data_IF_095964118789
#
_entry.id   IF_095964118789
#
_cell.length_a   1.000
_cell.length_b   1.000
_cell.length_c   1.000
_cell.angle_alpha   90.00
_cell.angle_beta   90.00
_cell.angle_gamma   90.00
#
_symmetry.space_group_name_H-M   'P 1'
#
loop_
_entity.id
_entity.type
_entity.pdbx_description
1 polymer ?
#
# COMPACT_ATOMS: atom_id res chain seq x y z
N UNK A 1 16.03 -8.32 -6.24
CA UNK A 1 14.53 -7.99 -6.99
C UNK A 1 14.19 -8.69 -7.79
N UNK A 2 13.05 -9.16 -8.21
CA UNK A 2 12.02 -9.58 -8.89
C UNK A 2 11.15 -8.31 -9.63
N UNK A 3 10.34 -8.94 -11.01
CA UNK A 3 9.58 -7.95 -11.63
C UNK A 3 8.34 -8.79 -11.99
N UNK A 4 7.47 -8.04 -11.98
CA UNK A 4 6.15 -8.50 -12.74
C UNK A 4 5.34 -7.48 -13.20
N UNK A 5 4.56 -7.57 -14.33
CA UNK A 5 3.70 -6.38 -15.06
C UNK A 5 1.77 -7.01 -14.49
N UNK A 6 1.41 -5.57 -14.24
CA UNK A 6 -0.33 -6.16 -13.73
C UNK A 6 -0.96 -5.17 -14.86
N UNK A 7 -2.59 -5.33 -15.36
CA UNK A 7 -3.45 -4.72 -16.05
C UNK A 7 -4.66 -5.33 -15.78
N UNK A 8 -5.36 -4.11 -15.84
CA UNK A 8 -6.80 -4.89 -15.18
C UNK A 8 -7.63 -3.48 -15.03
N UNK A 9 -7.21 -2.53 -15.68
CA UNK A 9 -8.13 -0.89 -15.29
C UNK A 9 -7.27 0.31 -15.50
N UNK A 10 -7.37 1.36 -14.87
CA UNK A 10 -6.64 2.37 -14.83
C UNK A 10 -5.26 2.29 -13.85
N UNK A 11 -4.31 2.22 -14.58
CA UNK A 11 -3.24 2.17 -14.19
C UNK A 11 -2.54 3.10 -12.69
N UNK A 12 -3.43 4.35 -12.72
CA UNK A 12 -3.41 5.18 -11.15
C UNK A 12 -3.76 4.80 -10.37
N UNK A 13 -4.91 3.84 -10.12
CA UNK A 13 -5.51 2.81 -9.53
C UNK A 13 -4.46 1.55 -8.98
N UNK A 14 -4.11 1.10 -9.90
CA UNK A 14 -3.10 -0.04 -10.19
C UNK A 14 -1.51 0.63 -8.96
N UNK A 15 -1.29 1.33 -9.86
CA UNK A 15 0.09 1.92 -8.93
C UNK A 15 -0.37 2.66 -7.61
N UNK A 16 -1.47 3.45 -7.08
CA UNK A 16 -1.80 3.09 -5.75
C UNK A 16 -1.79 2.09 -4.67
N UNK A 17 -2.33 0.51 -5.11
CA UNK A 17 -1.99 -0.58 -4.63
C UNK A 17 -0.97 -0.86 -4.61
N UNK A 18 -0.26 -1.32 -5.50
CA UNK A 18 0.94 -1.78 -5.05
C UNK A 18 1.84 -1.04 -4.20
N UNK A 19 2.08 0.43 -4.71
CA UNK A 19 3.02 1.42 -3.27
C UNK A 19 2.39 1.46 -2.28
N UNK A 20 1.43 0.83 -2.14
CA UNK A 20 0.87 0.47 -0.56
C UNK A 20 1.23 -0.48 0.14
N UNK A 21 2.14 -1.59 -0.27
CA UNK A 21 2.58 -2.80 -0.25
C UNK A 21 4.03 -3.07 0.18
N UNK A 22 4.49 -3.54 1.10
CA UNK A 22 5.80 -3.69 1.85
C UNK A 22 5.98 -4.61 1.42
N UNK A 23 7.45 -4.56 0.85
CA UNK A 23 8.29 -5.47 -0.13
C UNK A 23 8.31 -5.06 -1.10
N UNK A 24 7.30 -4.11 -1.73
CA UNK A 24 7.39 -3.21 -3.30
C UNK A 24 8.13 -2.44 -3.09
N UNK A 25 9.40 -2.59 -3.84
CA UNK A 25 10.17 -1.12 -3.78
C UNK A 25 9.81 -0.10 -5.16
N UNK A 26 9.35 -0.34 -6.43
CA UNK A 26 9.03 0.46 -7.10
C UNK A 26 8.09 0.34 -7.99
N UNK A 27 6.87 1.21 -8.75
CA UNK A 27 5.73 0.65 -9.72
C UNK A 27 5.70 1.59 -10.58
N UNK A 28 6.08 1.22 -11.48
CA UNK A 28 6.29 2.33 -13.01
C UNK A 28 4.97 1.75 -13.36
N UNK A 29 4.26 3.12 -13.62
CA UNK A 29 3.01 3.08 -14.42
C UNK A 29 3.02 3.69 -16.18
N UNK A 30 1.96 2.88 -16.86
CA UNK A 30 2.25 2.87 -18.46
C UNK A 30 1.65 2.63 -18.95
N UNK A 31 1.99 2.27 -20.30
CA UNK A 31 1.30 0.86 -20.86
C UNK A 31 2.28 -0.21 -21.49
N UNK A 32 1.59 -1.20 -21.26
CA UNK A 32 2.28 -2.70 -21.22
C UNK A 32 1.94 -2.74 -23.00
N UNK A 33 3.00 -3.92 -23.29
CA UNK A 33 2.97 -4.71 -24.71
C UNK A 33 3.24 -6.15 -24.55
N UNK A 34 2.42 -7.38 -24.96
CA UNK A 34 2.47 -8.45 -25.38
C UNK A 34 2.94 -8.88 -26.79
N UNK A 35 3.03 -10.31 -26.99
CA UNK A 35 2.71 -10.40 -27.78
C UNK A 35 0.92 -10.86 -28.67
N UNK A 36 1.02 -10.94 -29.85
CA UNK A 36 -0.27 -11.57 -30.71
C UNK A 36 -0.73 -12.29 -29.75
N UNK A 37 -2.37 -12.30 -29.21
CA UNK A 37 -3.34 -11.06 -29.88
C UNK A 37 -3.36 -9.92 -28.95
N UNK A 38 -2.50 -9.84 -28.05
CA UNK A 38 -2.33 -8.49 -26.97
C UNK A 38 -0.83 -7.67 -27.40
N UNK A 39 -0.56 -7.61 -28.48
CA UNK A 39 0.20 -6.87 -29.21
C UNK A 39 -0.06 -5.13 -29.47
N UNK A 40 -1.75 -5.26 -28.43
CA UNK A 40 -1.71 -3.73 -28.25
C UNK A 40 -1.28 -2.90 -26.89
N UNK A 41 -0.82 -1.93 -27.32
CA UNK A 41 -0.44 -1.31 -25.91
C UNK A 41 -2.20 -1.39 -25.16
N UNK A 42 -1.89 -1.58 -23.88
CA UNK A 42 -3.00 -1.41 -22.79
C UNK A 42 -2.28 -0.90 -21.44
N UNK A 43 -2.84 -0.03 -20.25
CA UNK A 43 -2.54 0.71 -19.40
C UNK A 43 -2.16 -0.38 -18.04
N UNK A 44 -1.33 -0.62 -17.82
CA UNK A 44 -0.65 -1.50 -16.81
C UNK A 44 0.74 -0.63 -15.94
N UNK A 45 0.91 -1.69 -15.10
CA UNK A 45 2.18 -1.12 -14.38
C UNK A 45 3.29 -2.46 -14.46
N UNK A 46 4.56 -2.08 -14.27
CA UNK A 46 5.23 -3.13 -13.72
C UNK A 46 5.68 -2.44 -12.12
N UNK A 47 6.05 -3.86 -11.61
CA UNK A 47 6.45 -3.85 -10.42
C UNK A 47 7.14 -4.43 -10.01
N UNK A 48 8.33 -3.72 -9.06
CA UNK A 48 9.70 -4.15 -8.95
C UNK A 48 9.14 -4.75 -7.28
N UNK A 49 9.65 -6.20 -7.07
CA UNK A 49 9.74 -6.71 -5.50
C UNK A 49 10.56 -7.05 -5.23
N UNK A 50 10.74 -7.19 -3.61
CA UNK A 50 11.69 -8.10 -2.72
C UNK A 50 10.64 -9.15 -3.01
N UNK A 51 10.60 -10.71 -3.05
CA UNK A 51 10.07 -11.66 -2.96
C UNK A 51 10.85 -12.48 -1.35
N UNK A 52 11.38 -12.15 -0.79
CA UNK A 52 11.88 -12.21 0.59
C UNK A 52 11.17 -11.54 1.59
N UNK A 53 10.22 -10.65 1.20
CA UNK A 53 8.84 -9.70 2.03
C UNK A 53 7.85 -10.25 1.24
N UNK A 54 7.68 -9.97 0.06
CA UNK A 54 6.26 -10.46 -0.50
C UNK A 54 6.33 -11.37 -1.68
N UNK A 55 5.70 -12.81 -1.40
CA UNK A 55 5.39 -14.05 -2.32
C UNK A 55 5.13 -12.71 -3.83
N UNK A 56 5.39 -13.68 -5.29
CA UNK A 56 4.66 -13.15 -6.22
C UNK A 56 3.46 -13.96 -6.14
N UNK A 57 2.82 -14.99 -5.90
CA UNK A 57 1.54 -15.24 -5.22
C UNK A 57 0.78 -14.30 -4.49
N UNK A 58 0.90 -13.40 -3.81
CA UNK A 58 0.77 -12.38 -3.30
C UNK A 58 -0.11 -11.40 -3.80
N UNK A 59 1.22 -10.73 -4.49
CA UNK A 59 0.73 -9.53 -5.52
C UNK A 59 -0.27 -10.12 -6.95
N UNK A 60 -0.28 -11.34 -7.21
CA UNK A 60 -1.18 -11.64 -7.84
C UNK A 60 -2.33 -11.82 -7.21
N UNK A 61 -2.82 -12.35 -5.99
CA UNK A 61 -4.10 -12.28 -5.21
C UNK A 61 -4.49 -10.72 -5.30
N UNK A 62 -3.21 -9.81 -4.76
CA UNK A 62 -3.61 -8.47 -4.64
C UNK A 62 -4.32 -7.60 -6.28
N UNK A 63 -3.54 -7.97 -6.97
CA UNK A 63 -4.12 -7.65 -8.33
C UNK A 63 -5.50 -8.52 -8.63
N UNK A 64 -5.97 -9.42 -8.71
CA UNK A 64 -7.34 -10.29 -8.80
C UNK A 64 -8.30 -9.76 -7.89
N UNK A 65 -7.84 -9.24 -6.73
CA UNK A 65 -9.34 -8.91 -5.85
C UNK A 65 -9.48 -7.35 -6.20
N UNK A 66 -8.10 -6.31 -6.56
CA UNK A 66 -8.25 -4.77 -6.54
C UNK A 66 -8.75 -4.43 -8.10
N UNK A 67 -9.09 -5.39 -9.17
CA UNK A 67 -9.34 -4.86 -10.28
C UNK A 67 -10.69 -5.70 -10.64
N UNK A 68 -11.30 -5.39 -12.12
CA UNK A 68 -12.30 -6.42 -12.36
C UNK A 68 -12.04 -7.52 -13.21
N UNK A 69 -11.42 -8.51 -12.90
CA UNK A 69 -11.27 -9.83 -12.33
C UNK A 69 -11.94 -10.45 -13.59
N UNK A 70 -13.46 -10.49 -13.04
CA UNK A 70 -14.51 -11.63 -13.51
C UNK A 70 -15.08 -10.46 -14.88
N UNK A 71 -14.72 -9.22 -15.14
CA UNK A 71 -15.00 -8.70 -16.74
C UNK A 71 -14.71 -9.08 -17.57
N UNK A 72 -15.10 -10.45 -18.93
CA UNK A 72 -14.43 -10.62 -19.97
C UNK A 72 -13.75 -9.05 -20.72
N UNK A 73 -12.59 -9.02 -21.50
CA UNK A 73 -12.16 -7.76 -22.28
C UNK A 73 -10.86 -8.39 -23.40
N UNK A 74 -11.59 -7.92 -24.50
CA UNK A 74 -10.22 -8.37 -25.62
C UNK A 74 -9.09 -8.68 -25.05
N UNK A 75 -8.41 -9.45 -25.53
CA UNK A 75 -6.61 -9.14 -25.64
C UNK A 75 -6.10 -7.72 -26.16
N UNK A 76 -6.55 -6.99 -26.98
CA UNK A 76 -6.37 -5.79 -27.28
C UNK A 76 -7.13 -4.52 -26.65
N UNK A 77 -7.76 -5.11 -25.71
CA UNK A 77 -8.31 -3.73 -24.76
C UNK A 77 -7.23 -3.01 -24.29
N UNK A 78 -7.34 -1.62 -23.94
CA UNK A 78 -6.53 -0.73 -23.26
C UNK A 78 -6.41 -0.93 -21.78
N UNK A 79 -7.93 -1.52 -21.13
CA UNK A 79 -7.77 -2.03 -20.07
C UNK A 79 -7.97 -3.49 -19.52
N UNK A 80 -7.21 -3.99 -20.71
CA UNK A 80 -7.48 -5.52 -20.55
C UNK A 80 -6.90 -6.30 -18.94
N UNK A 81 -7.44 -7.49 -18.79
CA UNK A 81 -7.02 -8.13 -17.43
C UNK A 81 -6.07 -8.80 -17.49
N UNK A 82 -4.74 -8.58 -16.86
CA UNK A 82 -3.94 -9.20 -17.80
C UNK A 82 -2.24 -9.34 -16.07
N UNK A 83 -2.16 -10.35 -16.51
CA UNK A 83 -0.52 -10.94 -15.41
C UNK A 83 0.65 -10.82 -16.46
N UNK A 84 1.59 -10.07 -16.27
CA UNK A 84 2.72 -9.73 -17.80
C UNK A 84 4.08 -10.87 -17.32
N UNK A 85 4.37 -11.66 -17.09
CA UNK A 85 5.27 -12.33 -16.72
C UNK A 85 6.42 -12.20 -17.36
N UNK A 86 7.71 -11.77 -16.83
CA UNK A 86 9.42 -11.71 -17.28
C UNK A 86 10.03 -13.22 -17.68
N UNK A 87 9.49 -14.26 -16.96
CA UNK A 87 9.72 -15.69 -16.65
C UNK A 87 8.99 -16.63 -16.73
N UNK A 88 9.37 -18.12 -17.28
CA UNK A 88 8.25 -18.87 -17.18
C UNK A 88 7.95 -19.33 -15.69
N UNK A 89 8.69 -19.50 -15.16
CA UNK A 89 8.57 -19.30 -13.45
C UNK A 89 7.49 -18.91 -12.59
N UNK A 90 7.39 -17.83 -13.12
CA UNK A 90 6.09 -16.57 -12.89
C UNK A 90 4.75 -17.42 -13.48
N UNK A 91 4.96 -17.79 -14.57
CA UNK A 91 3.46 -18.28 -14.92
C UNK A 91 2.44 -18.94 -14.13
N UNK A 92 3.65 -20.12 -13.25
CA UNK A 92 2.88 -21.11 -13.28
C UNK A 92 2.12 -20.33 -11.76
N UNK A 93 3.09 -19.32 -11.11
CA UNK A 93 2.13 -18.69 -9.72
C UNK A 93 0.77 -17.96 -9.85
N UNK A 94 0.77 -17.54 -11.45
CA UNK A 94 -0.35 -16.39 -12.04
C UNK A 94 -1.37 -16.95 -12.22
N UNK A 95 -0.87 -18.31 -12.97
CA UNK A 95 -2.13 -19.23 -13.26
C UNK A 95 -2.59 -19.49 -12.49
N UNK A 96 -2.02 -20.21 -11.40
CA UNK A 96 -2.65 -21.06 -10.07
C UNK A 96 -3.28 -19.73 -8.94
N UNK A 97 -3.30 -18.56 -9.00
CA UNK A 97 -3.83 -17.43 -8.27
C UNK A 97 -4.97 -17.11 -9.27
N UNK A 98 -5.04 -17.64 -10.43
CA UNK A 98 -6.60 -17.04 -11.12
C UNK A 98 -7.57 -17.83 -10.72
N UNK A 99 -6.43 -19.52 -11.10
CA UNK A 99 -7.35 -20.70 -10.11
C UNK A 99 -8.20 -20.79 -8.84
N UNK A 100 -7.60 -20.17 -7.97
CA UNK A 100 -7.75 -20.19 -6.57
C UNK A 100 -8.66 -19.03 -6.37
N UNK A 101 -8.63 -18.16 -7.10
CA UNK A 101 -9.92 -17.09 -7.21
C UNK A 101 -11.13 -17.22 -7.98
N UNK A 102 -10.89 -18.27 -9.12
CA UNK A 102 -11.87 -18.31 -9.35
C UNK A 102 -13.09 -19.49 -8.71
N UNK A 103 -12.34 -20.14 -7.97
CA UNK A 103 -12.87 -21.46 -7.24
C UNK A 103 -13.48 -20.72 -5.85
N UNK A 104 -12.54 -19.43 -5.23
CA UNK A 104 -13.45 -18.67 -4.13
C UNK A 104 -14.08 -18.12 -4.51
N UNK A 105 -14.81 -17.39 -5.32
CA UNK A 105 -15.79 -17.00 -5.86
C UNK A 105 -16.48 -17.26 -6.51
N UNK A 106 -16.76 -18.49 -7.27
CA UNK A 106 -17.34 -19.59 -7.94
C UNK A 106 -17.74 -18.56 -9.71
N UNK A 107 -17.11 -18.07 -9.58
CA UNK A 107 -16.85 -16.90 -11.07
C UNK A 107 -15.68 -17.05 -11.97
N UNK A 108 -15.75 -16.87 -13.37
CA UNK A 108 -14.41 -17.00 -14.38
C UNK A 108 -14.04 -15.80 -13.85
N UNK A 109 -12.33 -15.50 -13.74
CA UNK A 109 -11.25 -14.98 -13.98
C UNK A 109 -11.28 -14.95 -15.26
N UNK A 110 -11.39 -13.95 -16.07
CA UNK A 110 -10.91 -13.29 -17.55
C UNK A 110 -9.70 -12.93 -17.54
N UNK A 111 -8.81 -13.25 -16.35
CA UNK A 111 -7.28 -12.22 -16.25
C UNK A 111 -6.53 -13.38 -17.50
N UNK A 112 -5.99 -12.92 -17.87
CA UNK A 112 -4.66 -13.34 -19.34
C UNK A 112 -3.08 -13.34 -18.51
N UNK A 113 -2.61 -14.65 -18.66
CA UNK A 113 -1.09 -14.44 -18.08
C UNK A 113 -0.18 -14.70 -19.35
N UNK A 114 0.21 -13.40 -19.32
CA UNK A 114 0.54 -13.14 -20.76
C UNK A 114 2.45 -12.63 -20.64
N UNK A 115 3.20 -13.36 -21.82
CA UNK A 115 4.53 -12.63 -21.53
C UNK A 115 4.58 -11.25 -21.97
N UNK A 116 5.65 -10.50 -20.79
CA UNK A 116 6.21 -9.07 -20.96
C UNK A 116 6.88 -9.20 -22.40
N UNK A 117 7.10 -8.02 -23.44
CA UNK A 117 7.25 -7.34 -24.38
C UNK A 117 7.95 -6.15 -24.07
N UNK A 118 6.93 -5.11 -23.88
CA UNK A 118 7.37 -3.90 -23.93
C UNK A 118 6.54 -2.92 -22.85
N UNK A 119 7.53 -1.74 -22.43
CA UNK A 119 7.04 -1.11 -21.71
C UNK A 119 6.73 0.34 -22.53
N UNK A 120 6.25 1.04 -21.87
CA UNK A 120 5.74 2.82 -22.19
C UNK A 120 5.21 3.59 -21.29
N UNK A 121 6.22 4.01 -20.04
CA UNK A 121 6.04 5.00 -18.95
C UNK A 121 5.36 5.81 -19.86
N UNK A 122 4.19 6.17 -18.19
CA UNK A 122 3.29 7.46 -18.53
C UNK A 122 4.19 8.95 -18.46
N UNK A 123 4.07 10.03 -19.03
CA UNK A 123 4.48 11.20 -18.54
C UNK A 123 4.12 11.57 -16.91
N UNK A 124 5.50 11.57 -16.84
CA UNK A 124 6.20 12.39 -15.29
C UNK A 124 5.24 12.98 -14.24
N UNK A 125 4.11 13.79 -14.55
CA UNK A 125 2.85 14.29 -14.36
C UNK A 125 2.24 13.51 -14.02
N UNK A 126 1.61 12.60 -14.76
CA UNK A 126 0.78 11.45 -14.11
C UNK A 126 1.55 10.34 -12.90
N UNK A 127 2.79 10.07 -13.29
CA UNK A 127 3.25 9.18 -12.09
C UNK A 127 3.11 9.61 -10.81
N UNK A 128 2.71 8.54 -9.59
CA UNK A 128 2.22 8.96 -7.87
C UNK A 128 1.09 9.78 -8.09
N UNK A 129 0.25 9.78 -8.76
CA UNK A 129 -1.02 10.28 -8.91
C UNK A 129 -1.74 9.94 -7.83
N UNK A 130 -1.86 9.12 -6.75
CA UNK A 130 -2.47 8.34 -5.83
C UNK A 130 -1.66 9.77 -4.63
N UNK A 131 -0.39 9.26 -4.79
CA UNK A 131 0.43 10.31 -3.33
C UNK A 131 0.94 11.40 -3.61
N UNK A 132 0.47 12.24 -4.35
CA UNK A 132 0.64 13.86 -5.17
C UNK A 132 -0.65 14.24 -4.56
N UNK A 133 -1.74 13.56 -5.07
CA UNK A 133 -2.83 14.28 -4.11
C UNK A 133 -4.10 13.27 -3.73
N UNK A 134 -3.88 12.90 -2.26
CA UNK A 134 -5.16 11.36 -1.98
C UNK A 134 -6.68 12.12 -1.85
N UNK A 135 -6.61 13.76 -1.52
CA UNK A 135 -7.73 14.61 -1.01
C UNK A 135 -8.86 14.44 -2.93
N UNK A 136 -8.17 14.26 -4.10
CA UNK A 136 -9.41 14.47 -5.17
C UNK A 136 -10.18 13.36 -5.18
N UNK A 137 -11.63 14.23 -5.88
CA UNK A 137 -12.46 13.05 -6.00
C UNK A 137 -12.01 12.05 -6.99
N UNK A 138 -11.17 11.66 -7.58
CA UNK A 138 -11.32 10.40 -8.22
C UNK A 138 -10.14 9.32 -7.57
N UNK A 139 -8.92 10.16 -6.54
CA UNK A 139 -8.55 8.73 -5.29
C UNK A 139 -9.67 8.48 -4.06
N UNK A 140 -10.54 9.31 -3.84
CA UNK A 140 -11.50 9.29 -3.50
C UNK A 140 -12.72 8.03 -3.39
N UNK A 141 -12.85 7.66 -5.11
CA UNK A 141 -13.98 7.15 -5.74
C UNK A 141 -13.30 5.83 -5.86
N UNK A 142 -12.16 5.54 -6.65
CA UNK A 142 -12.17 4.79 -7.05
C UNK A 142 -10.04 3.80 -6.34
N UNK A 143 -10.28 5.00 -6.03
CA UNK A 143 -8.47 4.62 -5.05
C UNK A 143 -8.58 4.22 -3.74
N UNK A 144 -9.49 4.99 -2.91
CA UNK A 144 -9.52 4.51 -1.34
C UNK A 144 -10.35 3.49 -1.31
N UNK A 145 -11.14 2.88 -2.35
CA UNK A 145 -12.12 1.61 -1.83
C UNK A 145 -10.98 0.19 -1.78
N UNK A 146 -10.01 0.29 -2.93
CA UNK A 146 -8.86 -0.86 -2.84
C UNK A 146 -7.81 -0.71 -2.49
N UNK A 147 -7.87 0.17 -1.24
CA UNK A 147 -6.45 0.68 -0.24
C UNK A 147 -7.21 0.27 1.16
N UNK A 148 -8.52 0.34 1.53
CA UNK A 148 -9.26 -0.13 2.44
C UNK A 148 -9.29 -1.64 2.52
N UNK A 149 -9.63 -1.99 1.31
CA UNK A 149 -9.61 -3.55 1.06
C UNK A 149 -8.19 -4.12 1.22
N UNK A 150 -7.10 -3.58 0.95
CA UNK A 150 -5.20 -4.20 1.19
C UNK A 150 -5.03 -3.89 2.56
N UNK A 151 -5.96 -3.13 3.40
CA UNK A 151 -5.14 -2.74 4.57
C UNK A 151 -6.21 -3.50 5.33
N UNK A 152 -7.44 -4.41 5.08
CA UNK A 152 -8.24 -5.12 6.03
C UNK A 152 -7.94 -6.19 5.12
N UNK A 153 -8.01 -6.72 4.41
CA UNK A 153 -6.82 -8.57 3.66
C UNK A 153 -6.17 -8.97 3.56
N UNK A 154 -4.59 -7.76 3.30
CA UNK A 154 -3.44 -8.15 3.06
C UNK A 154 -3.09 -7.00 4.54
N UNK A 155 -3.39 -7.18 5.36
CA UNK A 155 -2.46 -6.22 6.82
C UNK A 155 -0.98 -7.03 6.83
N UNK A 156 -1.10 -7.37 6.64
CA UNK A 156 0.72 -8.35 7.31
C UNK A 156 1.62 -7.49 6.04
N UNK A 157 1.07 -7.70 4.84
CA UNK A 157 2.00 -6.82 3.84
C UNK A 157 1.81 -5.04 3.32
N UNK A 158 0.61 -4.75 4.08
CA UNK A 158 -0.01 -3.10 3.94
C UNK A 158 1.24 -2.24 4.59
N UNK A 159 0.98 -1.28 3.87
CA UNK A 159 2.09 -0.23 4.19
C UNK A 159 0.66 0.72 5.78
N UNK A 160 1.49 1.31 6.49
CA UNK A 160 0.68 2.42 7.57
C UNK A 160 -0.22 3.09 6.88
N UNK A 161 -0.99 4.28 6.67
CA UNK A 161 -1.56 5.15 6.65
C UNK A 161 -0.44 5.81 6.52
N UNK A 162 -0.20 7.12 5.46
CA UNK A 162 0.87 8.53 5.88
C UNK A 162 0.92 9.08 7.26
N UNK A 163 0.07 9.24 7.49
CA UNK A 163 -0.81 10.18 9.06
C UNK A 163 -0.37 8.91 9.98
N UNK A 164 -0.51 7.99 10.02
CA UNK A 164 -0.94 6.91 11.18
C UNK A 164 -0.23 6.88 12.12
N UNK A 165 1.13 7.66 12.08
CA UNK A 165 2.74 7.30 12.89
C UNK A 165 3.13 8.36 14.05
N UNK A 166 1.79 9.22 14.57
CA UNK A 166 1.86 10.07 15.52
C UNK A 166 1.14 9.91 16.82
N UNK A 167 0.17 8.63 16.75
CA UNK A 167 -0.32 8.73 18.10
C UNK A 167 -0.08 7.48 19.24
N UNK A 168 1.07 7.20 18.84
CA UNK A 168 1.46 5.86 19.88
C UNK A 168 3.11 6.13 20.85
N UNK A 169 3.39 7.60 21.04
CA UNK A 169 4.29 7.56 22.27
C UNK A 169 4.03 8.46 23.10
N UNK A 170 3.26 8.16 24.13
CA UNK A 170 3.78 8.37 25.87
C UNK A 170 3.22 7.37 26.45
N UNK A 171 4.20 6.55 27.03
CA UNK A 171 4.29 6.14 27.60
C UNK A 171 5.83 6.39 28.72
N UNK A 172 5.88 7.36 29.86
CA UNK A 172 6.53 7.92 30.50
C UNK A 172 6.37 8.00 31.89
N UNK A 173 5.90 6.90 32.78
CA UNK A 173 5.85 6.83 34.09
C UNK A 173 6.65 6.09 34.58
N UNK A 174 7.96 5.54 34.92
CA UNK A 174 8.55 4.72 35.55
C UNK A 174 9.33 5.74 36.47
N UNK A 175 9.02 5.85 37.69
CA UNK A 175 9.44 6.68 39.23
C UNK A 175 9.56 5.63 39.69
N UNK A 176 10.69 5.37 39.53
CA UNK A 176 11.20 4.18 40.87
C UNK A 176 11.76 4.68 42.28
N UNK A 177 10.73 4.04 42.87
CA UNK A 177 11.22 4.20 44.42
C UNK A 177 12.63 4.12 45.07
N UNK A 178 12.75 5.10 46.58
CA UNK A 178 13.60 5.22 47.16
C UNK A 178 13.22 5.44 48.32
N UNK A 179 13.57 4.32 49.69
CA UNK A 179 13.17 4.64 50.72
C UNK A 179 14.44 4.90 51.71
N UNK A 180 14.50 6.42 52.30
CA UNK A 180 15.56 6.22 53.46
C UNK A 180 14.86 7.24 54.33
N UNK A 181 14.71 6.80 55.70
CA UNK A 181 14.87 7.42 57.13
C UNK A 181 14.24 8.66 57.75
N UNK A 182 13.45 8.54 58.71
CA UNK A 182 12.71 9.25 59.34
C UNK A 182 13.55 10.37 60.19
N UNK A 183 13.53 11.43 60.74
CA UNK A 183 13.92 11.60 61.94
C UNK A 183 13.80 12.97 62.72
N UNK A 184 12.36 12.98 63.81
CA UNK A 184 12.26 14.06 64.78
C UNK A 184 13.40 14.94 65.06
N UNK A 185 12.21 16.20 65.32
CA UNK A 185 12.30 17.03 66.60
C UNK A 185 11.94 18.58 66.17
N UNK A 186 10.58 19.04 66.52
CA UNK A 186 10.36 20.06 67.66
C UNK A 186 10.90 21.91 67.03
N UNK A 187 10.41 22.67 67.40
CA UNK A 187 8.98 23.43 68.43
C UNK A 187 9.54 24.60 68.04
N UNK A 188 8.12 25.61 68.44
CA UNK A 188 8.14 27.19 68.79
C UNK A 188 8.26 28.12 68.03
N UNK A 189 7.34 28.55 68.06
CA UNK A 189 7.31 30.64 68.19
C UNK A 189 7.56 31.50 66.81
N UNK A 190 5.86 32.37 66.93
CA UNK A 190 5.91 33.68 67.06
C UNK A 190 6.72 34.63 66.54
N UNK A 191 5.29 35.71 66.16
CA UNK A 191 5.81 37.28 66.05
C UNK A 191 6.16 38.17 64.45
N UNK A 192 5.01 38.45 64.32
CA UNK A 192 4.69 39.98 63.90
C UNK A 192 6.06 40.98 64.10
N UNK A 193 6.11 41.60 62.34
CA UNK A 193 6.00 42.89 62.65
C UNK A 193 6.27 43.89 61.22
N UNK A 194 5.55 43.60 60.54
CA UNK A 194 5.27 45.69 59.82
C UNK A 194 6.09 46.51 59.45
N UNK A 195 5.47 47.27 58.22
CA UNK A 195 5.83 48.39 57.74
C UNK A 195 6.90 48.18 56.29
N UNK A 196 7.01 48.57 55.40
CA UNK A 196 6.50 49.82 54.48
C UNK A 196 6.71 50.18 53.15
N UNK A 197 5.79 50.73 52.47
CA UNK A 197 6.18 52.05 51.52
C UNK A 197 6.50 51.33 50.40
N UNK A 198 6.74 51.77 48.94
CA UNK A 198 5.80 53.03 48.41
C UNK A 198 6.06 52.60 46.83
N UNK A 199 5.02 53.13 46.15
CA UNK A 199 5.31 53.06 44.51
C UNK A 199 5.91 54.00 43.89
N UNK A 200 6.33 53.97 42.82
CA UNK A 200 5.26 54.49 41.73
C UNK A 200 4.29 54.23 41.30
#
# INVERSE_FOLDING_TARGET
MAKIGFGGGCHWCTEGVFQALRGVAQVDQGFVQSDAPADSWSEGVIVTFDPSIIPLATLCEVHLRTHSATRARSPSDKYRSAIYIFDDNQRHEAELAIVRFAEEFGNTAHTLVLPFRSFKASDERYQNYYRTDPSLPFCRRFIDPKLDYIRQHFSEVALPEPNSVAEHAVDRDNVSQDPASAGIMTDSSSSIATQSRTSP
#
